data_IF_052768042748
#
_entry.id   IF_052768042748
#
_cell.length_a   1.000
_cell.length_b   1.000
_cell.length_c   1.000
_cell.angle_alpha   90.00
_cell.angle_beta   90.00
_cell.angle_gamma   90.00
#
_symmetry.space_group_name_H-M   'P 1'
#
loop_
_entity.id
_entity.type
_entity.pdbx_description
1 polymer ?
#
# COMPACT_ATOMS: atom_id res chain seq x y z
N UNK A 1 9.93 -14.05 -10.41
CA UNK A 1 10.28 -12.65 -9.61
C UNK A 1 9.28 -12.24 -9.19
N UNK A 2 8.94 -11.15 -8.29
CA UNK A 2 7.47 -10.10 -8.10
C UNK A 2 8.37 -9.09 -7.71
N UNK A 3 8.49 -7.84 -8.55
CA UNK A 3 8.74 -6.31 -7.68
C UNK A 3 6.83 -6.09 -7.36
N UNK A 4 7.57 -5.49 -5.97
CA UNK A 4 6.36 -4.74 -5.85
C UNK A 4 6.44 -3.53 -5.88
N UNK A 5 5.66 -2.66 -6.40
CA UNK A 5 5.88 -0.78 -6.50
C UNK A 5 5.19 -0.07 -4.89
N UNK A 6 5.81 0.36 -3.90
CA UNK A 6 5.74 0.94 -3.01
C UNK A 6 5.81 2.60 -3.29
N UNK A 7 4.73 3.12 -3.05
CA UNK A 7 4.75 4.73 -3.49
C UNK A 7 3.75 5.57 -2.25
N UNK A 8 4.25 6.87 -2.03
CA UNK A 8 3.06 7.55 -2.03
C UNK A 8 3.54 8.95 -1.38
N UNK A 9 2.80 9.63 -1.29
CA UNK A 9 2.99 11.33 -1.25
C UNK A 9 3.93 11.95 0.12
N UNK A 10 4.54 12.70 0.05
CA UNK A 10 4.90 13.23 1.13
C UNK A 10 4.52 13.13 2.67
N UNK A 11 4.47 13.50 3.87
CA UNK A 11 4.48 12.70 4.88
C UNK A 11 3.25 11.44 4.91
N UNK A 12 3.05 10.77 3.75
CA UNK A 12 1.89 9.59 3.90
C UNK A 12 2.32 8.57 4.99
N UNK A 13 3.39 8.17 5.54
CA UNK A 13 4.46 7.65 6.47
C UNK A 13 4.51 6.36 5.66
N UNK A 14 5.02 6.44 4.05
CA UNK A 14 5.42 5.48 3.07
C UNK A 14 6.82 4.81 4.15
N UNK A 15 7.42 5.32 4.86
CA UNK A 15 8.48 4.93 5.31
C UNK A 15 8.49 3.57 6.28
N UNK A 16 7.38 3.86 7.29
CA UNK A 16 6.69 3.26 8.06
C UNK A 16 6.40 1.71 7.47
N UNK A 17 5.47 2.06 6.24
CA UNK A 17 4.66 0.77 5.55
C UNK A 17 6.09 0.08 4.94
N UNK A 18 7.15 0.51 4.34
CA UNK A 18 8.26 0.18 4.02
C UNK A 18 8.83 -0.67 5.08
N UNK A 19 9.19 -0.23 6.56
CA UNK A 19 9.55 -0.86 7.87
C UNK A 19 8.48 -2.23 8.41
N UNK A 20 7.22 -2.17 7.97
CA UNK A 20 6.40 -3.13 7.97
C UNK A 20 6.62 -4.53 7.40
N UNK A 21 7.01 -3.93 5.89
CA UNK A 21 7.63 -5.16 5.36
C UNK A 21 8.73 -6.02 5.14
N UNK A 22 9.91 -4.60 5.32
CA UNK A 22 11.30 -5.80 6.05
C UNK A 22 10.82 -6.49 7.34
N UNK A 23 10.18 -5.90 8.76
CA UNK A 23 10.19 -6.87 9.31
C UNK A 23 9.10 -7.95 9.34
N UNK A 24 8.17 -8.63 8.10
CA UNK A 24 7.52 -9.48 7.89
C UNK A 24 8.57 -10.16 6.95
N UNK A 25 9.62 -9.79 6.32
CA UNK A 25 10.73 -11.08 5.81
C UNK A 25 10.73 -10.13 4.35
N UNK A 26 10.07 -9.41 4.00
CA UNK A 26 10.40 -8.47 2.05
C UNK A 26 11.27 -7.70 2.63
N UNK A 27 12.52 -8.23 1.68
CA UNK A 27 13.15 -7.10 1.18
C UNK A 27 13.00 -5.86 0.47
N UNK A 28 13.60 -4.84 0.95
CA UNK A 28 12.59 -3.40 0.26
C UNK A 28 13.99 -2.80 -0.45
N UNK A 29 13.75 -2.49 -1.18
CA UNK A 29 15.21 -1.66 -2.26
C UNK A 29 14.71 -0.37 -2.51
N UNK A 30 15.07 0.96 -1.65
CA UNK A 30 14.91 2.36 -1.40
C UNK A 30 15.76 3.25 -2.45
N UNK A 31 14.50 3.72 -3.47
CA UNK A 31 15.18 4.41 -4.89
C UNK A 31 15.95 5.45 -4.46
N UNK A 32 15.42 5.81 -3.03
CA UNK A 32 16.65 7.24 -2.42
C UNK A 32 17.75 6.84 -2.06
N UNK A 33 17.42 5.93 -1.44
CA UNK A 33 19.17 5.61 -0.84
C UNK A 33 20.07 4.58 -1.92
N UNK A 34 19.36 4.38 -3.13
CA UNK A 34 20.54 3.67 -4.37
C UNK A 34 20.78 5.59 -4.97
N UNK A 35 20.07 6.41 -5.28
CA UNK A 35 20.22 7.70 -5.91
C UNK A 35 21.43 8.75 -5.10
N UNK A 36 21.20 8.09 -3.46
CA UNK A 36 22.22 8.80 -2.29
C UNK A 36 23.46 8.11 -2.81
N UNK A 37 23.50 6.64 -2.95
CA UNK A 37 24.92 5.90 -3.40
C UNK A 37 25.71 6.10 -4.39
N UNK A 38 24.71 6.74 -5.29
CA UNK A 38 25.23 6.66 -6.72
C UNK A 38 26.05 7.97 -6.55
N UNK A 39 25.82 9.02 -6.31
CA UNK A 39 26.56 10.25 -5.92
C UNK A 39 27.94 10.39 -4.69
N UNK A 40 28.52 9.14 -4.32
CA UNK A 40 29.32 8.93 -3.17
C UNK A 40 30.87 8.94 -4.49
N UNK A 41 32.19 9.43 -3.68
CA UNK A 41 33.06 9.53 -3.80
C UNK A 41 33.56 7.81 -4.85
N UNK A 42 34.45 7.96 -5.84
CA UNK A 42 34.62 7.07 -6.70
C UNK A 42 33.19 6.02 -7.70
N UNK A 43 32.12 6.89 -7.64
CA UNK A 43 31.14 6.07 -8.32
C UNK A 43 30.82 6.69 -9.92
N UNK A 44 30.78 5.91 -10.52
CA UNK A 44 30.49 6.49 -11.73
C UNK A 44 29.32 7.52 -12.19
N UNK A 45 28.39 7.63 -11.39
CA UNK A 45 27.46 8.90 -11.10
C UNK A 45 28.42 10.21 -10.83
N UNK A 46 29.01 10.18 -9.47
CA UNK A 46 29.79 10.88 -9.39
C UNK A 46 30.61 11.56 -10.08
N UNK A 47 31.75 10.88 -10.75
CA UNK A 47 32.90 11.27 -11.97
C UNK A 47 31.51 12.25 -12.56
N UNK A 48 30.90 11.63 -13.25
CA UNK A 48 29.88 12.70 -14.12
C UNK A 48 29.21 13.33 -13.98
N UNK A 49 28.44 13.90 -12.42
CA UNK A 49 28.53 14.83 -12.30
C UNK A 49 29.26 15.80 -11.45
N UNK A 50 30.17 15.64 -10.98
CA UNK A 50 32.09 16.47 -10.88
C UNK A 50 32.17 17.03 -12.53
N UNK A 51 32.09 16.36 -13.39
CA UNK A 51 33.03 16.35 -14.39
C UNK A 51 32.17 17.74 -15.41
N UNK A 52 30.45 17.41 -15.09
CA UNK A 52 29.41 18.22 -15.62
C UNK A 52 29.08 19.77 -15.48
N UNK A 53 29.09 19.67 -13.12
CA UNK A 53 28.96 20.93 -12.40
C UNK A 53 30.36 21.66 -11.62
N UNK A 54 31.53 20.98 -12.02
CA UNK A 54 32.76 21.40 -11.18
C UNK A 54 33.28 21.29 -10.23
N UNK A 55 34.41 21.32 -9.55
CA UNK A 55 34.70 21.03 -8.07
C UNK A 55 34.37 21.80 -7.04
N UNK A 56 33.67 23.03 -7.73
CA UNK A 56 32.91 23.98 -7.07
C UNK A 56 31.38 23.07 -6.25
N UNK A 57 30.93 22.05 -6.35
CA UNK A 57 29.97 21.55 -5.81
C UNK A 57 30.49 19.84 -4.71
N UNK A 58 31.75 20.28 -4.25
CA UNK A 58 32.58 19.41 -3.87
C UNK A 58 32.68 20.05 -2.29
N UNK A 59 32.43 18.97 -1.21
CA UNK A 59 33.20 19.61 0.19
C UNK A 59 34.39 19.56 0.67
N UNK A 60 35.50 20.32 1.38
CA UNK A 60 36.94 19.85 1.35
C UNK A 60 37.16 18.28 1.44
N UNK A 61 36.95 17.33 2.05
CA UNK A 61 36.41 15.79 1.87
C UNK A 61 36.41 15.32 0.52
N UNK A 62 36.20 16.01 -0.56
CA UNK A 62 35.95 15.27 -1.89
C UNK A 62 34.14 14.88 -1.94
N UNK A 63 33.74 14.82 -0.74
CA UNK A 63 32.18 14.38 -1.12
C UNK A 63 30.97 15.56 -2.13
N UNK A 64 30.00 14.94 -2.38
CA UNK A 64 29.07 16.23 -3.33
C UNK A 64 28.79 16.85 -2.35
N UNK A 65 28.27 17.98 -1.89
CA UNK A 65 27.84 18.92 -1.19
C UNK A 65 26.11 19.10 -2.05
N UNK A 66 25.49 18.22 -1.39
CA UNK A 66 24.00 17.82 -1.45
C UNK A 66 23.17 19.78 -1.40
N UNK A 67 23.46 19.98 -0.14
CA UNK A 67 22.85 21.04 -0.03
C UNK A 67 23.15 22.10 -1.02
N UNK A 68 24.47 22.37 -1.71
CA UNK A 68 24.83 23.30 -2.70
C UNK A 68 24.15 23.19 -3.95
N UNK A 69 24.41 21.67 -3.98
CA UNK A 69 24.11 21.15 -5.86
C UNK A 69 22.28 21.06 -5.63
N UNK A 70 21.97 20.90 -4.13
CA UNK A 70 20.50 21.83 -4.81
C UNK A 70 20.34 22.66 -5.43
N UNK A 71 20.94 23.59 -4.60
CA UNK A 71 20.61 25.09 -4.66
C UNK A 71 20.68 25.47 -6.30
N UNK A 72 22.08 24.91 -6.70
CA UNK A 72 22.00 24.85 -8.27
C UNK A 72 21.20 24.51 -9.23
N UNK A 73 20.69 23.33 -8.48
CA UNK A 73 19.70 21.96 -9.62
C UNK A 73 18.29 23.02 -9.75
N UNK A 74 18.07 23.79 -8.12
CA UNK A 74 16.90 24.39 -7.76
C UNK A 74 16.84 25.62 -8.56
N UNK A 75 18.05 26.33 -8.67
CA UNK A 75 17.55 27.42 -9.47
C UNK A 75 17.69 27.59 -10.90
N UNK A 76 18.11 26.83 -11.14
CA UNK A 76 18.39 26.32 -13.26
C UNK A 76 17.40 24.93 -13.56
N UNK A 77 15.86 25.46 -14.43
CA UNK A 77 15.63 23.97 -14.72
C UNK A 77 16.42 23.01 -15.94
N UNK A 78 17.64 23.99 -16.58
CA UNK A 78 17.92 23.26 -17.46
C UNK A 78 19.36 22.39 -16.78
N UNK A 79 20.06 22.84 -15.81
CA UNK A 79 21.03 22.55 -14.76
C UNK A 79 19.94 20.98 -14.35
N UNK A 80 18.87 21.56 -13.81
CA UNK A 80 17.97 20.15 -13.40
C UNK A 80 17.99 19.28 -14.00
N UNK A 81 18.01 18.88 -15.58
CA UNK A 81 17.54 18.04 -16.52
C UNK A 81 19.03 17.55 -17.04
N UNK A 82 19.87 18.06 -16.71
CA UNK A 82 21.40 17.52 -17.39
C UNK A 82 21.53 16.62 -15.95
N UNK A 83 21.68 17.26 -14.86
CA UNK A 83 21.73 16.29 -13.85
C UNK A 83 20.60 14.86 -13.77
N UNK A 84 19.77 14.89 -14.14
CA UNK A 84 18.61 14.23 -13.93
C UNK A 84 19.31 12.95 -15.27
N UNK A 85 19.34 13.62 -16.05
CA UNK A 85 19.89 12.60 -16.89
C UNK A 85 21.04 12.07 -16.86
N UNK A 86 22.05 12.49 -16.39
CA UNK A 86 23.39 11.89 -15.92
C UNK A 86 23.28 11.03 -14.95
N UNK A 87 22.31 11.36 -14.13
CA UNK A 87 21.95 10.21 -12.72
C UNK A 87 21.05 8.78 -13.33
N UNK A 88 20.35 8.82 -13.93
CA UNK A 88 19.34 8.33 -14.64
C UNK A 88 19.55 7.00 -14.52
N UNK A 89 20.75 6.50 -16.00
CA UNK A 89 21.82 5.41 -16.12
C UNK A 89 21.96 4.54 -14.60
N UNK A 90 22.64 5.40 -13.90
CA UNK A 90 23.65 4.82 -12.85
C UNK A 90 22.00 4.55 -11.53
N UNK A 91 20.88 5.28 -11.54
CA UNK A 91 20.40 4.98 -10.45
C UNK A 91 19.50 3.59 -11.05
N UNK A 92 19.28 3.72 -12.17
CA UNK A 92 18.53 2.07 -12.74
C UNK A 92 19.29 1.19 -12.93
N UNK A 93 20.42 1.25 -12.90
CA UNK A 93 21.63 0.14 -12.88
C UNK A 93 21.97 -0.40 -11.19
N UNK A 94 21.45 0.76 -10.43
CA UNK A 94 22.23 0.51 -8.72
C UNK A 94 20.86 0.12 -8.41
N UNK A 95 19.85 0.15 -8.89
CA UNK A 95 18.65 -0.60 -8.37
C UNK A 95 18.50 -1.57 -9.06
N UNK A 96 18.80 -1.86 -10.37
CA UNK A 96 18.87 -3.58 -10.87
C UNK A 96 19.99 -4.16 -10.09
N UNK A 97 20.66 -3.84 -9.92
CA UNK A 97 22.00 -4.66 -9.33
C UNK A 97 21.39 -5.01 -7.64
N UNK A 98 20.92 -4.23 -6.98
CA UNK A 98 20.15 -4.61 -5.87
C UNK A 98 18.89 -5.79 -6.00
N UNK A 99 18.16 -5.33 -6.69
CA UNK A 99 17.27 -6.17 -7.42
C UNK A 99 18.42 -7.72 -7.92
N UNK A 100 18.87 -7.31 -8.48
CA UNK A 100 19.65 -8.97 -8.82
C UNK A 100 20.07 -10.06 -7.79
N UNK A 101 21.20 -8.96 -6.68
CA UNK A 101 22.06 -9.58 -5.21
C UNK A 101 20.31 -10.32 -4.56
N UNK A 102 19.15 -9.72 -4.31
CA UNK A 102 18.39 -10.14 -3.43
C UNK A 102 17.77 -11.11 -4.02
N UNK A 103 17.33 -11.34 -5.76
CA UNK A 103 17.07 -12.34 -6.23
C UNK A 103 17.70 -13.52 -6.39
N UNK A 104 19.78 -13.24 -6.18
CA UNK A 104 20.63 -14.69 -5.97
C UNK A 104 20.23 -14.84 -4.21
N UNK A 105 19.85 -14.24 -3.21
CA UNK A 105 19.83 -14.73 -2.32
C UNK A 105 18.51 -15.37 -2.08
N UNK A 106 17.65 -16.22 -3.57
CA UNK A 106 15.91 -16.21 -3.16
C UNK A 106 15.28 -16.04 -2.95
N UNK A 107 15.35 -14.67 -2.77
CA UNK A 107 14.16 -13.48 -2.69
C UNK A 107 13.20 -13.63 -3.88
N UNK A 108 11.81 -14.34 -3.74
CA UNK A 108 11.16 -14.42 -4.53
C UNK A 108 10.16 -13.05 -5.02
N UNK A 109 10.15 -12.20 -4.01
CA UNK A 109 8.96 -10.83 -4.01
C UNK A 109 10.13 -9.41 -3.56
N UNK A 110 10.12 -8.85 -4.10
CA UNK A 110 11.06 -7.87 -3.39
C UNK A 110 10.11 -6.04 -3.54
N UNK A 111 10.26 -5.32 -2.77
CA UNK A 111 9.48 -4.26 -2.67
C UNK A 111 10.41 -3.14 -2.92
N UNK A 112 9.67 -2.47 -4.36
CA UNK A 112 10.56 -1.25 -4.35
C UNK A 112 10.03 -0.14 -3.89
N UNK A 113 10.31 0.65 -3.24
CA UNK A 113 10.07 1.72 -3.02
C UNK A 113 10.77 3.01 -3.43
N UNK A 114 9.56 3.83 -4.19
CA UNK A 114 9.49 5.03 -5.19
C UNK A 114 8.55 5.58 -5.00
N UNK A 115 9.22 6.99 -4.14
CA UNK A 115 7.93 7.83 -3.92
C UNK A 115 7.24 8.64 -5.21
N UNK A 116 8.42 8.77 -6.46
CA UNK A 116 7.53 9.44 -7.64
C UNK A 116 7.51 8.10 -8.90
N UNK A 117 6.68 7.18 -8.15
CA UNK A 117 6.84 5.65 -8.96
C UNK A 117 5.62 5.93 -10.15
N UNK A 118 4.50 6.87 -10.17
CA UNK A 118 4.06 6.96 -11.34
C UNK A 118 4.41 7.74 -12.00
N UNK A 119 4.68 9.35 -11.53
CA UNK A 119 5.77 10.48 -12.33
C UNK A 119 6.93 10.13 -13.33
N UNK A 120 7.56 8.72 -12.84
CA UNK A 120 8.28 7.98 -13.32
C UNK A 120 8.32 6.91 -14.62
N UNK A 121 7.30 6.57 -14.35
CA UNK A 121 6.27 5.54 -15.11
C UNK A 121 6.94 4.18 -14.79
N UNK A 122 7.24 3.95 -13.17
CA UNK A 122 8.08 2.65 -12.81
C UNK A 122 6.72 1.29 -12.77
N UNK A 123 5.60 2.22 -12.74
CA UNK A 123 4.38 1.19 -12.46
C UNK A 123 4.16 0.23 -13.30
N UNK A 124 4.63 0.37 -14.51
CA UNK A 124 4.86 -0.63 -15.91
C UNK A 124 6.03 -1.82 -15.37
N UNK A 125 7.05 -1.70 -13.74
CA UNK A 125 7.67 -2.53 -14.34
C UNK A 125 7.47 -3.39 -12.84
N UNK A 126 6.58 -2.54 -11.93
CA UNK A 126 6.04 -3.35 -10.92
C UNK A 126 4.98 -3.60 -10.26
N UNK A 127 4.41 -4.75 -9.95
CA UNK A 127 3.29 -5.03 -9.61
C UNK A 127 2.69 -6.81 -9.04
N UNK A 128 2.06 -6.27 -8.17
CA UNK A 128 1.11 -4.89 -7.45
C UNK A 128 2.02 -3.98 -6.88
N UNK A 129 0.77 -2.55 -7.63
CA UNK A 129 1.37 -1.38 -6.78
C UNK A 129 0.64 -0.96 -5.56
N UNK A 130 1.35 -0.75 -4.65
CA UNK A 130 1.04 -0.20 -3.22
C UNK A 130 1.10 1.18 -3.19
N UNK A 131 0.02 2.10 -2.46
CA UNK A 131 0.05 3.15 -2.27
C UNK A 131 -0.25 3.36 -1.17
N UNK A 132 0.55 3.90 -0.31
CA UNK A 132 0.16 4.87 1.04
C UNK A 132 -0.42 5.60 0.66
N UNK A 133 -1.67 5.79 1.16
CA UNK A 133 -2.56 6.98 1.10
C UNK A 133 -2.75 7.84 2.26
N UNK A 134 -2.68 9.13 2.44
CA UNK A 134 -3.77 10.10 3.53
C UNK A 134 -4.38 10.93 2.78
N UNK A 135 -4.90 11.48 3.61
CA UNK A 135 -5.75 12.97 3.17
C UNK A 135 -4.97 13.92 3.33
N UNK A 136 -5.59 15.17 2.42
CA UNK A 136 -4.54 16.56 2.30
C UNK A 136 -4.74 17.24 3.61
N UNK A 137 -5.22 17.36 4.78
CA UNK A 137 -5.40 17.54 6.26
C UNK A 137 -3.96 17.05 6.74
N UNK A 138 -4.16 15.59 7.05
CA UNK A 138 -3.32 14.86 8.00
C UNK A 138 -1.65 15.06 6.93
N UNK A 139 -2.03 14.61 5.67
CA UNK A 139 -0.25 15.70 4.89
C UNK A 139 0.07 16.58 5.11
N UNK A 140 -0.71 17.59 5.43
CA UNK A 140 -0.30 19.09 5.83
C UNK A 140 0.37 19.00 7.21
N UNK A 141 -0.81 18.48 8.19
CA UNK A 141 0.19 18.65 10.19
C UNK A 141 1.28 17.76 10.01
N UNK A 142 1.38 16.74 9.34
CA UNK A 142 2.28 15.31 9.43
C UNK A 142 3.88 16.58 8.68
N UNK A 143 3.41 16.93 7.65
CA UNK A 143 4.55 18.10 6.98
C UNK A 143 5.32 19.07 7.81
N UNK A 144 4.05 19.93 8.19
CA UNK A 144 4.71 20.91 9.49
C UNK A 144 4.87 20.86 10.53
N UNK A 145 4.61 19.59 11.24
CA UNK A 145 5.12 18.97 12.33
C UNK A 145 6.86 18.39 12.26
N UNK A 146 6.75 17.60 11.22
CA UNK A 146 8.08 17.05 11.01
C UNK A 146 9.05 18.08 10.37
N UNK A 147 8.96 19.03 9.70
CA UNK A 147 9.90 19.96 8.70
C UNK A 147 9.97 21.59 9.14
N UNK A 148 8.86 21.66 10.46
CA UNK A 148 8.94 23.25 10.92
C UNK A 148 8.66 24.10 9.87
N UNK A 149 8.02 23.67 8.88
CA UNK A 149 7.55 24.56 7.77
C UNK A 149 6.44 25.09 7.55
N UNK A 150 5.95 26.07 7.02
CA UNK A 150 5.11 27.54 6.98
C UNK A 150 4.00 26.79 6.28
N UNK A 151 2.94 26.36 6.59
CA UNK A 151 1.52 26.33 5.74
C UNK A 151 1.38 26.61 4.56
N UNK A 152 1.70 27.27 3.72
CA UNK A 152 2.49 27.57 2.51
C UNK A 152 2.89 27.15 1.65
N UNK A 153 4.37 27.01 2.75
CA UNK A 153 5.49 26.31 1.97
C UNK A 153 5.01 24.71 1.87
N UNK A 154 4.15 24.17 2.70
CA UNK A 154 4.37 22.45 3.35
C UNK A 154 2.70 21.99 2.16
N UNK A 155 2.19 23.10 1.92
CA UNK A 155 0.95 23.38 0.90
C UNK A 155 1.61 23.11 -0.77
N UNK A 156 2.51 24.11 -0.83
CA UNK A 156 3.38 23.99 -2.23
C UNK A 156 4.27 22.93 -2.26
N UNK A 157 4.59 21.93 -1.42
CA UNK A 157 5.18 20.81 -1.29
C UNK A 157 3.94 19.89 -1.94
N UNK A 158 3.04 20.08 -1.21
CA UNK A 158 2.33 18.57 -1.13
C UNK A 158 1.87 19.01 -3.30
N UNK A 159 1.82 19.82 -3.64
CA UNK A 159 0.68 20.63 -4.83
C UNK A 159 2.24 20.36 -5.85
N UNK A 160 3.47 20.25 -6.02
CA UNK A 160 4.36 19.74 -6.27
C UNK A 160 4.25 18.42 -6.81
N UNK A 161 4.17 17.32 -5.96
CA UNK A 161 3.61 16.24 -6.27
C UNK A 161 2.32 15.67 -7.11
N UNK A 162 2.04 14.41 -7.65
CA UNK A 162 0.75 13.71 -8.21
C UNK A 162 -0.11 13.96 -7.16
N UNK A 163 -1.54 14.57 -7.19
CA UNK A 163 -2.42 14.42 -5.93
C UNK A 163 -2.66 12.74 -5.56
N UNK A 164 -2.91 12.85 -4.47
CA UNK A 164 -2.94 11.33 -3.71
C UNK A 164 -4.08 10.59 -4.20
N UNK A 165 -5.13 11.48 -4.49
CA UNK A 165 -6.08 10.34 -5.14
C UNK A 165 -6.21 9.91 -6.55
N UNK A 166 -5.50 10.32 -7.23
CA UNK A 166 -4.61 10.45 -8.56
C UNK A 166 -3.81 8.73 -8.52
N UNK A 167 -3.62 9.11 -7.22
CA UNK A 167 -2.27 8.21 -7.04
C UNK A 167 -3.11 6.64 -6.83
N UNK A 168 -4.27 7.31 -5.54
CA UNK A 168 -4.75 6.30 -5.48
C UNK A 168 -5.57 5.72 -6.70
N UNK A 169 -6.37 5.82 -7.83
CA UNK A 169 -6.90 5.48 -8.72
C UNK A 169 -6.56 4.61 -9.70
N UNK A 170 -5.10 4.63 -9.39
CA UNK A 170 -3.91 3.93 -10.14
C UNK A 170 -3.49 2.70 -9.17
N UNK A 171 -3.59 2.58 -7.98
CA UNK A 171 -3.20 1.50 -7.07
C UNK A 171 -3.45 0.45 -7.47
N UNK A 172 -2.94 -0.85 -7.52
CA UNK A 172 -3.36 -2.21 -6.79
C UNK A 172 -3.61 -2.68 -5.58
N UNK A 173 -3.59 -1.42 -5.08
CA UNK A 173 -3.35 -1.97 -3.12
C UNK A 173 -3.39 -0.71 -2.59
N UNK A 174 -4.16 0.37 -1.93
CA UNK A 174 -4.14 1.25 -1.51
C UNK A 174 -3.87 0.76 0.56
N UNK A 175 -2.88 1.40 1.01
CA UNK A 175 -2.96 1.45 2.57
C UNK A 175 -3.67 2.86 3.11
N UNK A 176 -4.28 2.97 3.55
CA UNK A 176 -4.66 4.23 4.45
C UNK A 176 -3.76 4.44 5.69
N UNK A 177 -3.55 5.78 5.58
CA UNK A 177 -2.42 6.03 7.27
C UNK A 177 -3.18 7.02 7.54
N UNK A 178 -4.35 7.39 7.45
CA UNK A 178 -4.60 8.80 7.99
C UNK A 178 -5.08 8.42 9.89
N UNK A 179 -5.23 7.41 10.33
CA UNK A 179 -5.28 6.97 11.62
C UNK A 179 -3.82 6.43 12.19
N UNK A 180 -3.76 6.08 13.49
CA UNK A 180 -3.08 5.64 14.62
C UNK A 180 -1.94 4.97 13.79
N UNK A 181 -0.92 4.56 14.62
CA UNK A 181 0.43 3.58 14.22
C UNK A 181 0.16 2.09 14.05
N UNK A 182 -1.28 1.69 15.20
CA UNK A 182 -2.08 0.54 15.30
C UNK A 182 -3.25 0.16 14.32
N UNK A 183 -3.48 1.38 13.45
CA UNK A 183 -4.92 1.00 12.63
C UNK A 183 -3.70 1.11 11.35
N UNK A 184 -2.67 1.59 11.09
CA UNK A 184 -2.04 1.07 10.19
C UNK A 184 -1.15 -0.50 10.23
N UNK A 185 -1.05 -0.98 11.38
CA UNK A 185 -0.70 -2.20 11.56
C UNK A 185 -1.86 -2.68 11.01
N UNK A 186 -2.70 -2.85 11.85
CA UNK A 186 -4.09 -4.12 11.23
C UNK A 186 -4.73 -3.76 9.89
N UNK A 187 -4.52 -2.50 8.90
CA UNK A 187 -4.73 -2.24 7.96
C UNK A 187 -3.52 -3.00 6.96
N UNK A 188 -2.46 -3.17 7.84
CA UNK A 188 -1.54 -3.98 6.80
C UNK A 188 -1.65 -5.24 7.16
N UNK A 189 -2.05 -5.65 8.26
CA UNK A 189 -2.14 -7.03 8.05
C UNK A 189 -3.95 -7.86 7.44
N UNK A 190 -4.83 -6.70 7.62
CA UNK A 190 -6.43 -6.87 6.66
C UNK A 190 -5.71 -7.16 5.13
N UNK A 191 -4.84 -6.40 4.21
CA UNK A 191 -4.14 -6.53 3.49
C UNK A 191 -3.65 -7.58 3.10
N UNK A 192 -3.07 -8.10 4.30
CA UNK A 192 -2.45 -9.72 4.18
C UNK A 192 -3.36 -10.98 4.47
N UNK A 193 -4.37 -11.15 4.88
CA UNK A 193 -5.94 -11.80 4.99
C UNK A 193 -6.80 -11.50 3.62
N UNK A 194 -7.01 -10.25 3.91
CA UNK A 194 -8.20 -10.49 2.37
C UNK A 194 -8.19 -10.18 1.42
N UNK A 195 -7.02 -9.36 1.25
CA UNK A 195 -6.35 -9.41 -0.06
C UNK A 195 -5.48 -10.74 -0.31
N UNK A 196 -6.03 -11.63 -1.33
CA UNK A 196 -5.09 -13.27 -2.51
C UNK A 196 -3.32 -13.07 -2.36
N UNK A 197 -2.93 -11.65 -2.01
CA UNK A 197 -1.91 -11.28 -2.28
C UNK A 197 -0.61 -11.26 -1.18
N UNK A 198 -0.81 -11.45 0.16
CA UNK A 198 0.03 -11.83 1.02
C UNK A 198 0.13 -13.40 1.42
N UNK A 199 -1.20 -13.58 1.19
CA UNK A 199 -1.13 -15.11 1.05
C UNK A 199 -0.33 -15.70 -0.19
N UNK A 200 -1.04 -15.27 -1.51
CA UNK A 200 0.16 -15.16 -2.72
C UNK A 200 1.60 -15.45 -2.77
N UNK A 201 1.98 -14.30 -1.92
CA UNK A 201 3.49 -14.02 -1.74
C UNK A 201 3.99 -14.70 -0.49
N UNK A 202 3.29 -15.19 0.41
CA UNK A 202 3.73 -16.64 1.37
C UNK A 202 3.35 -17.54 0.41
N UNK A 203 2.25 -17.85 -0.23
CA UNK A 203 2.55 -18.76 -1.30
C UNK A 203 3.85 -19.04 -2.14
N UNK A 204 4.42 -17.38 -2.68
CA UNK A 204 5.45 -17.61 -3.67
C UNK A 204 6.60 -18.25 -2.74
N UNK A 205 6.71 -17.82 -1.65
CA UNK A 205 7.64 -18.10 -0.60
C UNK A 205 8.22 -19.41 -0.64
N UNK A 206 7.33 -20.35 -0.26
CA UNK A 206 7.34 -21.95 -0.53
C UNK A 206 7.49 -22.44 -1.86
N UNK A 207 7.58 -23.61 -1.88
CA UNK A 207 7.15 -24.95 -2.95
C UNK A 207 5.87 -24.82 -3.18
N UNK A 208 5.19 -24.77 -5.09
CA UNK A 208 4.26 -24.56 -4.92
C UNK A 208 3.57 -25.87 -4.32
N UNK A 209 3.95 -27.36 -3.87
CA UNK A 209 3.56 -28.37 -3.96
C UNK A 209 3.10 -28.37 -2.05
N UNK A 210 3.77 -27.52 -1.44
CA UNK A 210 3.39 -26.94 -0.10
C UNK A 210 2.28 -26.61 0.27
N UNK A 211 2.29 -24.95 -0.87
CA UNK A 211 1.15 -24.89 -0.24
C UNK A 211 -0.33 -25.21 -0.52
N UNK A 212 0.24 -25.99 -2.01
CA UNK A 212 -1.31 -27.12 -2.84
C UNK A 212 -1.74 -27.87 -1.55
N UNK A 213 -0.86 -28.56 -1.15
CA UNK A 213 -1.39 -29.63 -0.22
C UNK A 213 -1.66 -28.74 1.24
N UNK A 214 -1.19 -27.34 1.79
CA UNK A 214 -1.48 -26.95 2.89
C UNK A 214 -3.07 -26.32 2.49
N UNK A 215 -3.45 -25.75 1.68
CA UNK A 215 -4.65 -25.83 1.02
C UNK A 215 -5.08 -26.62 0.90
N UNK A 216 -5.40 -27.61 0.20
CA UNK A 216 -5.86 -29.11 0.13
C UNK A 216 -5.80 -29.23 1.79
N UNK A 217 -5.30 -29.70 2.38
CA UNK A 217 -5.57 -30.20 3.97
C UNK A 217 -6.58 -29.18 4.75
N UNK A 218 -6.79 -27.78 4.72
CA UNK A 218 -7.21 -26.93 4.95
C UNK A 218 -8.73 -27.54 5.18
N UNK A 219 -8.77 -27.31 3.12
CA UNK A 219 -10.26 -27.87 2.67
C UNK A 219 -10.83 -29.00 3.46
N UNK A 220 -10.26 -30.31 3.19
CA UNK A 220 -10.49 -31.27 3.93
C UNK A 220 -10.84 -31.21 5.03
N UNK A 221 -9.95 -30.40 6.42
CA UNK A 221 -9.92 -30.04 7.36
C UNK A 221 -11.65 -29.06 8.25
N UNK A 222 -11.42 -28.29 7.16
CA UNK A 222 -12.62 -27.42 7.28
C UNK A 222 -13.99 -28.09 6.93
N UNK A 223 -14.31 -29.09 5.54
CA UNK A 223 -14.80 -30.18 5.43
C UNK A 223 -15.18 -30.89 6.34
N UNK A 224 -14.38 -31.57 6.95
CA UNK A 224 -15.06 -32.69 8.13
C UNK A 224 -15.39 -32.19 9.27
N UNK A 225 -14.98 -31.11 9.75
CA UNK A 225 -15.19 -30.01 10.57
C UNK A 225 -16.84 -29.76 10.66
N UNK A 226 -17.03 -29.16 9.39
CA UNK A 226 -18.59 -28.55 8.71
C UNK A 226 -19.50 -29.79 9.17
N UNK A 227 -19.04 -30.93 8.53
CA UNK A 227 -19.82 -31.87 8.20
C UNK A 227 -19.79 -32.64 9.48
N UNK A 228 -19.28 -32.41 10.39
CA UNK A 228 -19.24 -33.27 11.67
C UNK A 228 -20.12 -32.06 12.96
N UNK A 229 -19.76 -31.10 12.80
CA UNK A 229 -20.85 -30.13 13.34
C UNK A 229 -22.39 -30.30 13.02
N UNK A 230 -22.34 -30.29 11.84
CA UNK A 230 -23.54 -30.55 11.24
C UNK A 230 -24.63 -31.89 11.60
N UNK A 231 -23.86 -32.72 11.77
CA UNK A 231 -24.62 -33.60 12.22
C UNK A 231 -24.38 -34.47 13.51
N UNK A 232 -23.29 -33.61 14.80
CA UNK A 232 -23.41 -33.57 15.86
C UNK A 232 -24.25 -32.37 17.13
N UNK A 233 -24.00 -31.12 16.08
CA UNK A 233 -25.08 -29.92 16.89
C UNK A 233 -26.50 -30.37 16.97
N UNK A 234 -27.13 -30.61 15.80
CA UNK A 234 -28.75 -30.60 16.27
C UNK A 234 -28.76 -32.12 17.45
N UNK A 235 -28.25 -33.31 17.13
CA UNK A 235 -28.20 -33.89 17.70
C UNK A 235 -28.15 -33.88 19.59
N UNK A 236 -27.03 -32.68 19.58
CA UNK A 236 -26.29 -32.55 21.36
C UNK A 236 -27.32 -30.80 21.97
N UNK A 237 -28.06 -30.29 21.16
CA UNK A 237 -28.75 -29.22 21.36
C UNK A 237 -30.29 -29.08 20.89
N UNK A 238 -30.98 -29.20 21.94
CA UNK A 238 -32.90 -29.04 21.44
C UNK A 238 -33.10 -28.22 20.33
N UNK A 239 -34.28 -28.44 19.43
CA UNK A 239 -34.28 -27.08 18.59
C UNK A 239 -35.06 -25.88 19.16
N UNK A 240 -35.78 -26.04 20.70
CA UNK A 240 -35.60 -24.68 21.69
C UNK A 240 -34.65 -24.01 21.49
N UNK A 241 -33.61 -25.06 22.17
CA UNK A 241 -32.79 -23.73 22.54
C UNK A 241 -31.30 -23.32 21.23
N UNK A 242 -31.63 -23.96 20.29
CA UNK A 242 -30.66 -24.06 19.25
C UNK A 242 -31.84 -22.44 18.45
N UNK A 243 -32.63 -22.79 18.46
CA UNK A 243 -33.64 -21.40 18.01
C UNK A 243 -33.38 -20.05 18.93
N UNK A 244 -33.71 -19.89 20.04
CA UNK A 244 -33.25 -19.50 20.97
C UNK A 244 -31.87 -19.00 21.14
N UNK A 245 -30.78 -19.62 20.65
CA UNK A 245 -29.62 -19.14 20.53
C UNK A 245 -29.04 -18.58 19.43
N UNK A 246 -29.59 -18.76 18.79
CA UNK A 246 -29.83 -18.42 16.92
C UNK A 246 -30.46 -16.65 17.49
N UNK A 247 -31.88 -17.13 17.36
CA UNK A 247 -32.69 -15.37 18.03
C UNK A 247 -31.54 -14.83 18.40
N UNK A 248 -30.77 -14.92 19.71
CA UNK A 248 -29.91 -13.99 20.63
C UNK A 248 -28.91 -13.82 19.73
N UNK A 249 -28.19 -14.65 18.65
CA UNK A 249 -27.04 -14.25 18.21
C UNK A 249 -27.17 -13.48 17.12
N UNK A 250 -28.39 -13.48 16.23
CA UNK A 250 -28.56 -12.54 14.91
C UNK A 250 -29.49 -10.97 15.95
N UNK A 251 -29.91 -10.98 16.90
CA UNK A 251 -29.71 -9.97 17.73
C UNK A 251 -28.87 -8.86 18.24
N UNK A 252 -27.91 -9.65 18.42
CA UNK A 252 -26.59 -9.05 18.56
C UNK A 252 -25.84 -8.64 17.64
N UNK A 253 -25.51 -9.44 16.46
CA UNK A 253 -24.81 -9.39 15.10
C UNK A 253 -25.15 -7.81 14.15
N UNK A 254 -26.85 -8.59 14.85
CA UNK A 254 -27.83 -6.87 14.34
C UNK A 254 -27.26 -5.55 14.52
N UNK A 255 -27.68 -5.57 16.12
CA UNK A 255 -27.57 -4.38 16.94
C UNK A 255 -25.59 -4.03 16.72
N UNK A 256 -25.33 -4.86 16.61
CA UNK A 256 -23.48 -4.30 16.36
C UNK A 256 -23.41 -4.62 14.97
N UNK A 257 -24.05 -4.32 13.90
CA UNK A 257 -23.83 -3.88 12.39
C UNK A 257 -24.77 -2.64 12.46
N UNK A 258 -25.82 -2.05 13.25
CA UNK A 258 -26.38 -1.07 13.48
C UNK A 258 -25.21 0.07 14.64
N UNK A 259 -24.50 -0.74 15.08
CA UNK A 259 -23.20 0.32 15.93
C UNK A 259 -22.62 0.57 14.61
N UNK A 260 -21.85 -0.05 14.18
CA UNK A 260 -21.12 -0.18 13.05
C UNK A 260 -21.12 0.93 11.91
N UNK A 261 -22.55 0.68 11.49
CA UNK A 261 -23.01 1.28 10.23
C UNK A 261 -23.47 3.21 11.03
N UNK A 262 -24.25 3.03 12.12
CA UNK A 262 -23.93 4.65 13.20
C UNK A 262 -22.47 5.07 13.14
N UNK A 263 -21.65 4.55 13.51
CA UNK A 263 -20.34 4.86 13.80
C UNK A 263 -19.75 5.31 12.34
N UNK A 264 -20.12 4.70 11.56
CA UNK A 264 -19.89 5.38 10.23
C UNK A 264 -20.21 6.07 9.18
N UNK A 265 -21.29 6.90 9.99
CA UNK A 265 -21.93 8.16 9.01
C UNK A 265 -20.99 9.49 8.98
N UNK A 266 -19.89 9.60 9.62
CA UNK A 266 -19.53 10.60 9.92
C UNK A 266 -18.58 10.81 8.37
N UNK A 267 -18.71 9.57 7.65
CA UNK A 267 -17.73 9.69 5.98
C UNK A 267 -19.09 9.46 4.89
N UNK A 268 -19.54 11.26 4.91
CA UNK A 268 -21.03 11.33 3.71
C UNK A 268 -20.55 10.79 2.61
N UNK A 269 -19.91 10.32 2.13
CA UNK A 269 -19.52 9.67 0.45
C UNK A 269 -19.95 7.92 0.28
N UNK A 270 -20.03 7.27 1.08
CA UNK A 270 -20.09 6.28 1.16
C UNK A 270 -21.44 5.42 0.99
N UNK A 271 -22.38 6.43 1.84
CA UNK A 271 -23.59 6.00 2.27
C UNK A 271 -24.10 5.43 1.05
N UNK A 272 -24.78 6.69 0.14
CA UNK A 272 -25.10 6.18 -1.55
C UNK A 272 -25.10 4.66 -1.62
N UNK A 273 -23.95 4.47 -1.80
CA UNK A 273 -23.28 3.09 -2.62
C UNK A 273 -23.95 2.05 -1.88
N UNK A 274 -24.14 2.04 -0.66
CA UNK A 274 -23.87 0.92 0.73
C UNK A 274 -25.48 0.69 0.51
N UNK A 275 -25.97 1.87 0.85
CA UNK A 275 -27.68 2.03 0.64
C UNK A 275 -27.92 0.75 -0.78
N UNK A 276 -27.66 1.53 -1.91
CA UNK A 276 -28.15 0.94 -3.19
C UNK A 276 -27.79 -0.20 -3.21
N UNK A 277 -26.32 -1.26 -2.89
CA UNK A 277 -26.14 -2.29 -2.49
C UNK A 277 -26.92 -3.36 -1.34
N UNK A 278 -26.97 -2.54 -0.98
CA UNK A 278 -28.06 -3.21 0.38
C UNK A 278 -29.75 -3.37 -0.21
N UNK A 279 -30.05 -2.87 -0.54
CA UNK A 279 -31.28 -2.21 -1.39
C UNK A 279 -31.63 -3.64 -2.58
N UNK A 280 -30.30 -3.52 -3.54
CA UNK A 280 -30.56 -4.68 -4.21
C UNK A 280 -30.50 -5.89 -3.54
N UNK A 281 -29.49 -5.90 -2.89
CA UNK A 281 -29.08 -7.53 -1.98
C UNK A 281 -30.66 -8.12 -1.64
N UNK A 282 -31.39 -7.23 -1.03
CA UNK A 282 -32.16 -7.58 -0.20
C UNK A 282 -33.92 -7.65 -0.82
N UNK A 283 -33.78 -6.56 -2.23
CA UNK A 283 -34.79 -7.08 -3.63
C UNK A 283 -34.43 -8.64 -3.99
N UNK A 284 -33.19 -8.81 -4.44
CA UNK A 284 -32.92 -10.27 -4.07
C UNK A 284 -33.26 -11.21 -4.21
N UNK A 285 -33.40 -11.31 -2.48
CA UNK A 285 -33.14 -12.31 -1.36
C UNK A 285 -34.72 -12.42 -1.39
N UNK A 286 -35.51 -11.81 -1.62
CA UNK A 286 -37.41 -11.84 -1.15
C UNK A 286 -38.10 -10.96 -1.98
N UNK A 287 -38.46 -10.75 -3.19
CA UNK A 287 -39.17 -10.36 -3.87
C UNK A 287 -39.43 -11.46 -4.79
N UNK A 288 -41.10 -11.65 -4.70
CA UNK A 288 -41.61 -12.77 -5.42
C UNK A 288 -41.76 -11.90 -6.81
N UNK A 289 -42.25 -12.68 -7.91
CA UNK A 289 -41.49 -12.73 -9.37
C UNK A 289 -43.10 -11.66 -10.15
N UNK A 290 -44.12 -11.52 -9.16
CA UNK A 290 -45.18 -10.81 -9.72
C UNK A 290 -46.00 -9.40 -9.51
N UNK A 291 -45.08 -8.69 -9.27
CA UNK A 291 -45.83 -7.56 -8.65
C UNK A 291 -45.02 -6.05 -8.56
N UNK A 292 -44.10 -5.80 -9.53
CA UNK A 292 -43.14 -4.53 -9.45
C UNK A 292 -43.09 -3.43 -10.87
N UNK A 293 -44.01 -3.46 -11.30
CA UNK A 293 -44.81 -2.91 -12.93
C UNK A 293 -45.79 -1.32 -12.17
N UNK A 294 -45.68 -1.13 -10.94
CA UNK A 294 -46.75 -0.08 -10.70
C UNK A 294 -46.27 0.67 -10.14
N UNK A 295 -45.05 1.15 -9.66
CA UNK A 295 -44.47 2.66 -9.13
C UNK A 295 -43.83 2.59 -9.67
N UNK A 296 -43.52 3.58 -10.56
CA UNK A 296 -42.75 4.84 -11.19
C UNK A 296 -43.20 5.77 -12.23
N UNK A 297 -44.09 6.21 -11.74
CA UNK A 297 -44.31 7.46 -12.12
C UNK A 297 -43.37 8.48 -11.14
#
# INVERSE_FOLDING_TARGET
MRLVGLTGGIASGKSTVSNLFKSHGFPVVDADLVARYVLKKDTGGYNKVVAAFGEEILEADGEVDRPKLGRIVFSDNAKRQVLNRLLAPYISSGIFCEILKLWLKGYKVIVLDIPLLFETKMDKWTKPVVVVWVDTETQLQRLMARDGSTEEDARNRINAQMAMDLKRSKADIVIDNTGSLEDLEEQFRKIGDETFIIAALMAMRHPKSIVLSGALTALIVMTVLSTGLGRIVPNLISRKHTNSAATVLYAFFGLRLLYIAWRSDSKSSQKKEMEESFILTFLAEWGDRSQIATIAV
#
